data_IF_589083228918
#
_entry.id   IF_589083228918
#
_cell.length_a   1.000
_cell.length_b   1.000
_cell.length_c   1.000
_cell.angle_alpha   90.00
_cell.angle_beta   90.00
_cell.angle_gamma   90.00
#
_symmetry.space_group_name_H-M   'P 1'
#
loop_
_entity.id
_entity.type
_entity.pdbx_description
1 polymer ?
#
# COMPACT_ATOMS: atom_id res chain seq x y z
N UNK A 1 20.60 21.74 15.45
CA UNK A 1 19.77 21.70 14.26
C UNK A 1 20.35 20.21 13.48
N UNK A 2 19.30 19.51 13.39
CA UNK A 2 20.09 18.56 12.51
C UNK A 2 20.13 18.91 10.86
N UNK A 3 21.25 18.21 9.84
CA UNK A 3 21.25 19.04 9.10
C UNK A 3 20.63 17.62 7.64
N UNK A 4 20.02 18.19 6.80
CA UNK A 4 19.08 17.22 5.85
C UNK A 4 19.61 15.95 5.45
N UNK A 5 21.04 16.14 5.64
CA UNK A 5 22.17 15.25 5.59
C UNK A 5 21.97 14.23 6.33
N UNK A 6 21.88 14.23 7.74
CA UNK A 6 21.96 13.62 8.72
C UNK A 6 20.52 13.14 9.18
N UNK A 7 19.70 13.64 8.32
CA UNK A 7 17.95 13.55 8.73
C UNK A 7 17.53 11.88 7.23
N UNK A 8 18.19 12.53 6.37
CA UNK A 8 18.84 11.49 4.85
C UNK A 8 19.08 9.99 5.34
N UNK A 9 19.85 10.26 5.60
CA UNK A 9 21.00 9.47 6.72
C UNK A 9 19.96 8.02 7.45
N UNK A 10 19.47 8.76 8.11
CA UNK A 10 19.08 8.25 9.38
C UNK A 10 17.58 7.78 8.41
N UNK A 11 16.80 7.87 8.12
CA UNK A 11 15.43 7.67 7.22
C UNK A 11 15.58 7.04 6.06
N UNK A 12 17.28 6.76 5.56
CA UNK A 12 17.02 5.73 4.24
C UNK A 12 16.49 4.48 4.33
N UNK A 13 16.34 4.01 5.57
CA UNK A 13 16.48 2.24 5.69
C UNK A 13 14.67 2.19 5.96
N UNK A 14 13.99 3.85 6.35
CA UNK A 14 12.56 3.92 5.88
C UNK A 14 12.36 3.47 4.50
N UNK A 15 12.63 4.54 3.91
CA UNK A 15 12.65 4.81 2.13
C UNK A 15 12.99 2.86 2.11
N UNK A 16 13.76 2.55 1.76
CA UNK A 16 14.01 1.38 1.84
C UNK A 16 13.35 0.19 2.16
N UNK A 17 12.85 0.33 2.99
CA UNK A 17 11.27 -0.59 3.60
C UNK A 17 10.22 -0.37 2.89
N UNK A 18 9.73 0.91 2.42
CA UNK A 18 8.63 1.41 1.53
C UNK A 18 8.60 1.07 0.18
N UNK A 19 9.81 0.73 0.10
CA UNK A 19 10.35 0.43 -1.52
C UNK A 19 9.43 -1.08 -1.83
N UNK A 20 10.14 -2.05 -0.79
CA UNK A 20 9.90 -3.71 -0.21
C UNK A 20 8.41 -3.67 -0.25
N UNK A 21 7.74 -2.82 0.81
CA UNK A 21 6.36 -3.02 1.41
C UNK A 21 5.63 -3.02 0.33
N UNK A 22 6.20 -2.15 -0.87
CA UNK A 22 4.76 -1.53 -2.01
C UNK A 22 5.31 -2.26 -3.18
N UNK A 23 6.18 -3.59 -3.28
CA UNK A 23 6.19 -4.31 -3.90
C UNK A 23 7.02 -3.59 -5.68
N UNK A 24 7.95 -2.26 -5.13
CA UNK A 24 8.14 -2.29 -6.11
C UNK A 24 9.84 -2.94 -6.93
N UNK A 25 9.59 -3.20 -7.71
CA UNK A 25 10.46 -4.02 -8.48
C UNK A 25 11.23 -3.43 -9.13
N UNK A 26 10.87 -2.54 -10.22
CA UNK A 26 11.62 -1.80 -11.29
C UNK A 26 11.71 0.16 -10.75
N UNK A 27 12.91 0.68 -11.15
CA UNK A 27 13.16 1.88 -11.53
C UNK A 27 13.38 2.19 -9.69
N UNK A 28 14.17 1.27 -9.13
CA UNK A 28 14.70 1.46 -7.82
C UNK A 28 15.40 2.73 -7.32
N UNK A 29 15.72 3.36 -8.50
CA UNK A 29 16.62 4.58 -8.26
C UNK A 29 15.52 5.75 -8.21
N UNK A 30 14.68 5.80 -9.22
CA UNK A 30 13.81 6.81 -9.58
C UNK A 30 12.82 6.63 -8.09
N UNK A 31 12.19 5.52 -7.50
CA UNK A 31 11.74 5.65 -6.17
C UNK A 31 12.07 5.96 -5.29
N UNK A 32 13.78 6.06 -5.01
CA UNK A 32 14.46 5.97 -3.80
C UNK A 32 14.39 7.56 -3.96
N UNK A 33 14.73 8.38 -4.99
CA UNK A 33 14.72 9.81 -4.54
C UNK A 33 13.32 10.49 -4.89
N UNK A 34 12.46 9.81 -5.39
CA UNK A 34 10.76 10.31 -4.51
C UNK A 34 11.17 9.90 -2.94
N UNK A 35 10.82 9.04 -2.41
CA UNK A 35 11.41 8.80 -1.14
C UNK A 35 12.02 10.31 -0.33
N UNK A 36 13.41 10.39 -1.27
CA UNK A 36 14.28 11.29 -0.19
C UNK A 36 13.63 13.16 -0.80
N UNK A 37 13.80 12.96 -1.85
CA UNK A 37 12.25 14.45 -2.03
C UNK A 37 11.03 14.53 -1.05
N UNK A 38 10.00 13.34 -0.73
CA UNK A 38 8.91 13.40 -0.18
C UNK A 38 9.77 13.96 1.85
N UNK A 39 11.27 13.30 1.93
CA UNK A 39 11.44 13.34 3.25
C UNK A 39 12.04 14.69 3.50
N UNK A 40 12.55 15.20 2.30
CA UNK A 40 13.22 16.37 2.54
C UNK A 40 11.68 17.77 2.84
N UNK A 41 11.09 17.39 1.81
CA UNK A 41 9.76 18.36 2.06
C UNK A 41 8.78 18.16 3.21
N UNK A 42 9.01 17.19 3.64
CA UNK A 42 8.31 16.29 5.38
C UNK A 42 9.44 17.22 6.25
N UNK A 43 10.42 17.23 6.06
CA UNK A 43 11.17 17.76 7.18
C UNK A 43 11.23 19.50 7.16
N UNK A 44 10.83 19.99 5.97
CA UNK A 44 10.90 21.50 5.95
C UNK A 44 9.25 21.67 6.14
N UNK A 45 8.12 21.56 6.41
CA UNK A 45 6.85 21.16 7.13
C UNK A 45 6.71 20.73 8.15
N UNK A 46 7.27 20.17 8.71
CA UNK A 46 7.45 19.31 10.22
C UNK A 46 6.83 20.28 10.98
N UNK A 47 6.21 20.45 11.97
CA UNK A 47 5.47 21.30 13.03
C UNK A 47 6.00 20.20 14.48
N UNK A 48 6.88 20.41 15.09
CA UNK A 48 6.50 19.58 16.54
C UNK A 48 5.68 19.90 17.54
N UNK A 49 4.90 21.15 16.90
CA UNK A 49 3.45 21.19 18.23
C UNK A 49 2.28 19.65 17.75
N UNK A 50 2.42 19.32 16.26
CA UNK A 50 2.04 17.85 16.00
C UNK A 50 2.35 16.81 15.82
N UNK A 51 3.30 17.08 16.46
CA UNK A 51 3.58 15.03 17.35
C UNK A 51 4.88 14.53 16.64
N UNK A 52 5.23 13.87 16.94
CA UNK A 52 6.73 13.11 16.35
C UNK A 52 6.94 13.10 14.67
N UNK A 53 7.92 13.41 13.93
CA UNK A 53 8.37 13.48 13.09
C UNK A 53 8.19 12.32 12.27
N UNK A 54 9.00 11.01 12.97
CA UNK A 54 8.74 9.88 12.39
C UNK A 54 7.61 9.06 11.76
N UNK A 55 6.77 9.55 12.27
CA UNK A 55 4.88 8.86 11.95
C UNK A 55 4.72 9.80 9.99
N UNK A 56 5.11 11.10 10.56
CA UNK A 56 4.56 11.92 9.78
C UNK A 56 5.74 11.68 8.18
N UNK A 57 7.08 11.66 8.58
CA UNK A 57 7.84 11.59 7.55
C UNK A 57 7.80 9.85 6.83
N UNK A 58 7.10 9.13 7.24
CA UNK A 58 6.68 7.76 7.10
C UNK A 58 5.57 8.23 6.18
N UNK A 59 4.53 9.10 6.69
CA UNK A 59 2.98 9.20 5.48
C UNK A 59 3.78 9.81 4.23
N UNK A 60 4.72 10.73 4.54
CA UNK A 60 4.66 11.61 3.25
C UNK A 60 5.49 10.78 2.25
N UNK A 61 6.44 9.87 2.69
CA UNK A 61 7.45 8.94 1.78
C UNK A 61 6.01 7.87 1.17
N UNK A 62 5.78 7.66 1.75
CA UNK A 62 4.83 6.26 1.40
C UNK A 62 3.91 6.98 1.04
N UNK A 63 2.80 7.71 0.59
CA UNK A 63 2.01 8.66 -0.10
C UNK A 63 2.52 8.93 -1.33
N UNK A 64 3.84 9.46 -1.61
CA UNK A 64 4.81 10.11 -2.69
C UNK A 64 4.85 8.83 -3.62
N UNK A 65 5.75 7.86 -2.91
CA UNK A 65 5.54 6.59 -3.68
C UNK A 65 4.22 6.17 -4.64
N UNK A 66 3.37 5.75 -3.66
CA UNK A 66 1.83 5.53 -4.37
C UNK A 66 1.32 6.48 -5.46
N UNK A 67 1.48 7.53 -4.86
CA UNK A 67 1.21 8.61 -6.25
C UNK A 67 1.72 8.40 -7.39
N UNK A 68 2.98 8.18 -7.49
CA UNK A 68 4.21 7.75 -8.70
C UNK A 68 3.21 6.69 -9.18
N UNK A 69 2.96 5.38 -8.90
CA UNK A 69 2.78 4.35 -8.96
C UNK A 69 1.76 4.40 -9.48
N UNK A 70 0.52 4.98 -9.27
CA UNK A 70 -0.66 5.50 -9.60
C UNK A 70 -0.59 6.14 -10.91
N UNK A 71 0.78 6.84 -10.90
CA UNK A 71 1.38 8.06 -12.11
C UNK A 71 1.97 7.46 -13.16
N UNK A 72 2.53 6.00 -13.38
CA UNK A 72 2.92 4.86 -14.07
C UNK A 72 1.90 4.45 -14.69
N UNK A 73 1.42 3.48 -13.78
CA UNK A 73 0.39 3.23 -14.25
C UNK A 73 -0.88 3.86 -15.32
N UNK A 74 -1.40 4.91 -14.66
CA UNK A 74 -1.86 6.08 -16.03
C UNK A 74 -1.37 5.83 -17.21
N UNK A 75 -0.19 6.29 -17.03
CA UNK A 75 1.13 6.56 -18.14
C UNK A 75 0.78 5.09 -19.10
N UNK A 76 1.18 4.31 -18.71
CA UNK A 76 0.99 2.60 -19.08
C UNK A 76 -0.08 2.36 -20.26
N UNK A 77 -1.60 2.49 -18.98
CA UNK A 77 -2.80 2.17 -19.90
C UNK A 77 -2.97 2.68 -21.37
N UNK A 78 -2.80 4.51 -21.24
CA UNK A 78 -2.99 5.49 -22.25
C UNK A 78 -2.04 5.08 -23.08
N UNK A 79 -0.26 4.51 -22.72
CA UNK A 79 0.20 4.19 -23.84
C UNK A 79 -0.59 2.90 -24.88
N UNK A 80 -0.72 1.60 -24.01
CA UNK A 80 -0.95 0.79 -24.61
C UNK A 80 -2.62 0.69 -25.44
N UNK A 81 -3.36 1.27 -24.77
CA UNK A 81 -4.28 1.92 -25.74
C UNK A 81 -4.11 2.94 -27.28
N UNK A 82 -2.68 3.44 -26.95
CA UNK A 82 -2.59 4.26 -28.61
C UNK A 82 -2.11 3.57 -29.23
N UNK A 83 -1.21 2.52 -28.74
CA UNK A 83 -0.54 1.34 -29.71
C UNK A 83 -1.61 0.72 -30.17
N UNK A 84 -2.31 0.26 -29.49
CA UNK A 84 -3.41 -0.83 -30.06
C UNK A 84 -4.95 -0.23 -29.37
N UNK A 85 -5.42 0.51 -30.56
CA UNK A 85 -6.75 0.61 -30.59
C UNK A 85 -7.77 -0.40 -30.38
N UNK A 86 -8.08 -1.18 -29.12
CA UNK A 86 -8.98 -2.44 -29.15
C UNK A 86 -8.25 -3.07 -28.38
N UNK A 87 -7.25 -3.30 -27.30
CA UNK A 87 -6.95 -3.76 -26.47
C UNK A 87 -7.55 -3.49 -25.26
N UNK A 88 -8.50 -4.56 -24.58
CA UNK A 88 -8.89 -4.11 -23.39
C UNK A 88 -7.57 -3.81 -22.13
N UNK A 89 -7.95 -3.06 -21.34
CA UNK A 89 -6.99 -2.73 -20.20
C UNK A 89 -6.66 -3.88 -19.67
N UNK A 90 -5.19 -3.76 -19.72
CA UNK A 90 -4.41 -4.98 -18.99
C UNK A 90 -4.11 -4.82 -17.68
N UNK A 91 -4.74 -5.90 -17.32
CA UNK A 91 -5.48 -6.08 -15.60
C UNK A 91 -4.36 -6.12 -14.85
N UNK A 92 -3.53 -5.13 -13.97
CA UNK A 92 -2.63 -5.53 -13.29
C UNK A 92 -3.23 -5.75 -12.07
N UNK A 93 -2.40 -7.03 -11.38
CA UNK A 93 -2.94 -7.46 -10.40
C UNK A 93 -2.79 -6.62 -8.74
N UNK A 94 -1.72 -5.62 -9.37
CA UNK A 94 -1.35 -4.66 -8.71
C UNK A 94 -2.48 -3.31 -8.08
N UNK A 95 -3.36 -3.50 -9.15
CA UNK A 95 -4.28 -2.27 -9.13
C UNK A 95 -5.73 -2.09 -9.21
N UNK A 96 -6.54 -3.49 -8.95
CA UNK A 96 -7.44 -4.01 -9.07
C UNK A 96 -7.80 -3.43 -7.60
N UNK A 97 -8.18 -2.51 -7.49
CA UNK A 97 -9.05 -1.63 -6.57
C UNK A 97 -10.16 -2.51 -5.54
N UNK A 98 -9.87 -3.50 -6.14
CA UNK A 98 -11.17 -4.78 -5.99
C UNK A 98 -10.44 -6.10 -5.32
N UNK A 99 -11.07 -6.49 -5.10
CA UNK A 99 -10.69 -8.01 -4.25
C UNK A 99 -10.47 -8.64 -5.66
N UNK A 100 -9.36 -9.82 -5.82
CA UNK A 100 -9.16 -10.81 -7.23
C UNK A 100 -10.71 -11.04 -7.31
N UNK A 101 -11.03 -11.41 -8.58
CA UNK A 101 -12.45 -12.10 -8.95
C UNK A 101 -12.30 -13.45 -8.30
N UNK A 102 -11.37 -14.48 -7.70
CA UNK A 102 -11.33 -15.55 -8.04
C UNK A 102 -11.70 -15.93 -6.13
N UNK A 103 -11.29 -14.68 -5.57
CA UNK A 103 -12.28 -14.57 -4.22
C UNK A 103 -14.02 -14.38 -4.07
N UNK A 104 -14.22 -14.38 -5.23
CA UNK A 104 -16.09 -14.60 -4.84
C UNK A 104 -16.09 -15.98 -4.89
N UNK A 105 -15.34 -16.81 -5.25
CA UNK A 105 -15.86 -18.09 -5.08
C UNK A 105 -15.77 -18.93 -3.92
N UNK A 106 -14.88 -17.91 -2.60
CA UNK A 106 -14.74 -18.31 -1.16
C UNK A 106 -16.21 -17.69 -0.19
N UNK A 107 -16.40 -18.88 0.18
CA UNK A 107 -17.64 -18.17 0.80
C UNK A 107 -17.17 -17.72 2.28
N UNK A 108 -16.89 -16.03 2.21
CA UNK A 108 -16.92 -15.29 3.13
C UNK A 108 -18.24 -14.43 3.51
N UNK A 109 -18.05 -13.88 4.61
CA UNK A 109 -19.37 -12.94 4.94
C UNK A 109 -18.75 -11.75 4.50
N UNK A 110 -19.89 -11.19 4.60
CA UNK A 110 -20.10 -9.39 4.37
C UNK A 110 -19.01 -8.68 5.21
N UNK A 111 -18.96 -8.78 6.47
CA UNK A 111 -18.01 -8.10 7.37
C UNK A 111 -16.42 -8.55 7.08
N UNK A 112 -16.07 -10.05 6.34
CA UNK A 112 -15.32 -10.50 6.08
C UNK A 112 -14.31 -10.15 4.90
N UNK A 113 -15.74 -9.99 4.11
CA UNK A 113 -14.92 -9.01 2.50
C UNK A 113 -14.78 -7.63 2.83
N UNK A 114 -15.28 -6.85 3.41
CA UNK A 114 -15.25 -5.66 3.76
C UNK A 114 -14.15 -5.32 4.43
N UNK A 115 -13.62 -6.04 5.50
CA UNK A 115 -12.34 -6.15 6.37
C UNK A 115 -11.62 -5.56 5.52
N UNK A 116 -11.37 -7.15 4.28
CA UNK A 116 -10.15 -7.32 3.34
C UNK A 116 -10.27 -6.23 3.05
N UNK A 117 -11.43 -5.31 2.05
CA UNK A 117 -11.33 -4.47 1.34
C UNK A 117 -10.58 -3.18 1.68
N UNK A 118 -11.31 -2.66 3.21
CA UNK A 118 -10.24 -1.64 3.86
C UNK A 118 -8.92 -2.39 4.13
N UNK A 119 -8.62 -3.72 4.52
CA UNK A 119 -6.89 -3.58 4.77
C UNK A 119 -6.41 -3.50 3.53
N UNK A 120 -6.68 -3.94 2.60
CA UNK A 120 -5.75 -4.41 1.46
C UNK A 120 -5.94 -3.49 0.36
N UNK A 121 -7.56 -3.22 -0.12
CA UNK A 121 -7.41 -1.69 -0.88
C UNK A 121 -7.40 -0.85 -0.28
N UNK A 122 -8.44 -0.13 0.58
CA UNK A 122 -8.52 1.61 1.43
C UNK A 122 -7.37 1.39 2.24
N UNK A 123 -5.71 0.83 2.52
CA UNK A 123 -5.34 0.80 3.25
C UNK A 123 -5.47 1.12 4.92
N UNK A 124 -6.75 0.98 4.82
CA UNK A 124 -6.77 1.10 6.43
C UNK A 124 -6.01 0.48 7.69
N UNK A 125 -5.29 1.26 8.68
CA UNK A 125 -4.81 0.60 9.75
C UNK A 125 -5.69 -0.83 10.78
N UNK A 126 -5.77 -1.77 11.24
CA UNK A 126 -6.62 -2.62 12.01
C UNK A 126 -7.35 -1.47 12.85
N UNK A 127 -5.95 -0.46 13.73
CA UNK A 127 -6.58 0.40 14.83
C UNK A 127 -7.79 0.85 14.98
N UNK A 128 -7.48 1.81 13.66
CA UNK A 128 -8.85 2.61 12.89
C UNK A 128 -9.91 1.85 12.72
N UNK A 129 -9.76 0.83 11.86
CA UNK A 129 -10.96 -0.16 11.62
C UNK A 129 -11.52 -0.69 13.21
N UNK A 130 -10.87 -0.88 14.05
CA UNK A 130 -11.70 -1.43 15.52
C UNK A 130 -12.12 0.36 16.01
N UNK A 131 -11.50 0.95 16.07
CA UNK A 131 -12.04 2.19 16.46
C UNK A 131 -13.59 2.71 15.70
N UNK A 132 -13.79 2.17 14.21
CA UNK A 132 -14.56 2.97 13.67
C UNK A 132 -16.04 2.13 13.91
N UNK A 133 -15.36 0.60 13.93
CA UNK A 133 -16.63 -0.65 14.01
C UNK A 133 -16.96 -0.85 15.88
N UNK A 134 -16.05 0.29 16.29
CA UNK A 134 -16.75 -0.70 17.97
C UNK A 134 -15.99 -1.50 18.60
N UNK A 135 -15.03 -2.36 18.01
CA UNK A 135 -14.67 -3.56 18.33
C UNK A 135 -13.02 -3.59 18.94
N UNK A 136 -12.67 -4.39 19.64
CA UNK A 136 -11.11 -4.66 19.98
C UNK A 136 -10.51 -4.71 19.50
N UNK A 137 -9.48 -4.62 19.29
CA UNK A 137 -8.41 -4.80 18.12
C UNK A 137 -7.66 -5.74 17.47
N UNK A 138 -7.98 -6.75 19.70
CA UNK A 138 -7.73 -8.34 19.14
C UNK A 138 -8.96 -8.92 18.72
N UNK A 139 -10.65 -8.35 18.53
CA UNK A 139 -11.32 -9.33 17.86
C UNK A 139 -11.22 -8.67 16.69
N UNK A 140 -10.58 -7.46 15.69
CA UNK A 140 -10.60 -7.73 14.91
C UNK A 140 -9.22 -7.98 13.80
N UNK A 141 -8.12 -8.06 14.94
CA UNK A 141 -7.25 -9.37 14.56
C UNK A 141 -7.60 -10.84 14.33
N UNK A 142 -8.57 -11.31 15.43
CA UNK A 142 -9.01 -12.62 14.86
C UNK A 142 -10.05 -12.89 14.04
N UNK A 143 -10.63 -11.84 13.57
CA UNK A 143 -11.79 -11.98 12.14
C UNK A 143 -10.82 -11.91 10.91
N UNK A 144 -9.52 -11.33 11.12
CA UNK A 144 -8.98 -11.12 10.04
C UNK A 144 -8.40 -12.64 9.64
N UNK A 145 -7.96 -13.49 10.95
CA UNK A 145 -7.40 -15.05 10.89
C UNK A 145 -8.28 -15.69 10.39
N UNK A 146 -9.00 -15.82 10.45
CA UNK A 146 -10.47 -16.67 9.82
C UNK A 146 -10.70 -16.16 8.60
N UNK A 147 -10.78 -15.16 8.18
CA UNK A 147 -10.91 -14.48 6.71
C UNK A 147 -10.17 -15.28 6.00
N UNK A 148 -8.59 -15.15 6.33
CA UNK A 148 -7.13 -15.77 5.56
C UNK A 148 -7.28 -17.06 5.68
N UNK A 149 -7.76 -17.55 7.09
CA UNK A 149 -8.11 -19.22 6.62
C UNK A 149 -8.80 -19.72 6.18
N UNK A 150 -9.43 -19.46 5.99
CA UNK A 150 -10.91 -19.78 4.40
C UNK A 150 -10.25 -19.44 3.14
N UNK A 151 -9.57 -18.83 3.15
CA UNK A 151 -8.58 -18.16 1.72
C UNK A 151 -7.73 -19.35 1.73
N UNK A 152 -7.24 -19.44 2.53
CA UNK A 152 -6.19 -21.10 2.30
C UNK A 152 -6.09 -21.88 2.28
N UNK A 153 -7.51 -22.40 2.74
CA UNK A 153 -8.08 -23.56 2.86
C UNK A 153 -9.03 -23.97 1.30
N UNK A 154 -8.77 -22.90 0.37
CA UNK A 154 -9.84 -22.59 -0.45
C UNK A 154 -8.60 -22.41 -1.93
N UNK A 155 -7.38 -21.90 -1.72
CA UNK A 155 -6.45 -22.13 -2.81
C UNK A 155 -6.13 -23.41 -3.23
N UNK A 156 -6.17 -24.37 -4.16
CA UNK A 156 -5.28 -25.36 -5.02
C UNK A 156 -3.50 -25.28 -4.19
N UNK A 157 -3.00 -25.99 -4.09
CA UNK A 157 -1.91 -25.95 -3.32
C UNK A 157 -0.49 -25.70 -4.38
N UNK A 158 -1.13 -25.40 -5.87
CA UNK A 158 -0.21 -25.20 -7.18
C UNK A 158 0.05 -23.68 -7.51
N UNK A 159 -0.18 -22.94 -6.31
CA UNK A 159 -0.78 -21.53 -7.18
C UNK A 159 0.52 -20.68 -6.25
N UNK A 160 2.51 -21.21 -6.35
CA UNK A 160 3.12 -20.61 -6.87
C UNK A 160 4.11 -20.94 -6.56
N UNK A 161 4.83 -20.98 -7.76
CA UNK A 161 6.19 -21.28 -8.30
C UNK A 161 7.55 -20.09 -7.98
#
# INVERSE_FOLDING_TARGET
MDTIEEVLQQYTPMISALIRKLHIYRDFETYRQIGEVALWQAWLRFDETKGDFTPFAYRSIHGAMLDELNRENRFSIRFTLMENPGAEEPANPLLENKLPEWLESIRLSAQEKSLLEDLFINGESIRKLAEQQGLSVSGLKKRKGRALEKIRNAMPDDVYP
#
